data_IF_912839862243
#
_entry.id   IF_912839862243
#
_cell.length_a   1.000
_cell.length_b   1.000
_cell.length_c   1.000
_cell.angle_alpha   90.00
_cell.angle_beta   90.00
_cell.angle_gamma   90.00
#
_symmetry.space_group_name_H-M   'P 1'
#
loop_
_entity.id
_entity.type
_entity.pdbx_description
1 polymer ?
#
# COMPACT_ATOMS: atom_id res chain seq x y z
N UNK A 1 -6.14 7.08 6.13
CA UNK A 1 -5.36 5.79 7.20
C UNK A 1 -5.90 4.86 6.76
N UNK A 2 -5.12 4.08 6.35
CA UNK A 2 -5.41 2.31 6.15
C UNK A 2 -4.92 1.45 7.38
N UNK A 3 -5.56 0.08 7.15
CA UNK A 3 -5.02 -0.56 8.33
C UNK A 3 -5.08 -2.13 7.30
N UNK A 4 -3.86 -2.37 7.83
CA UNK A 4 -3.49 -3.84 7.77
C UNK A 4 -4.72 -4.96 7.88
N UNK A 5 -4.96 -5.83 6.71
CA UNK A 5 -4.17 -6.12 5.28
C UNK A 5 -4.56 -4.63 4.12
N UNK A 6 -3.70 -4.56 3.15
CA UNK A 6 -3.86 -3.33 2.01
C UNK A 6 -4.35 -4.30 1.17
N UNK A 7 -5.13 -3.76 0.31
CA UNK A 7 -5.34 -3.90 -1.61
C UNK A 7 -5.18 -3.52 -2.35
N UNK A 8 -4.64 -3.64 -3.03
CA UNK A 8 -4.18 -2.69 -4.35
C UNK A 8 -5.65 -3.03 -5.30
N UNK A 9 -5.49 -1.87 -6.39
CA UNK A 9 -7.01 -2.46 -6.69
C UNK A 9 -6.34 -2.86 -8.17
N UNK A 10 -6.81 -4.05 -9.00
CA UNK A 10 -6.68 -4.73 -10.34
C UNK A 10 -7.57 -4.12 -11.44
N UNK A 11 -6.78 -4.49 -12.43
CA UNK A 11 -7.02 -3.68 -13.92
C UNK A 11 -8.04 -4.69 -14.31
N UNK A 12 -9.22 -4.55 -14.30
CA UNK A 12 -9.53 -5.38 -15.79
C UNK A 12 -9.82 -5.11 -17.19
N UNK A 13 -9.54 -5.92 -18.11
CA UNK A 13 -9.63 -5.86 -19.48
C UNK A 13 -10.54 -6.81 -20.23
N UNK A 14 -11.52 -6.54 -20.65
CA UNK A 14 -12.47 -7.37 -21.11
C UNK A 14 -12.66 -8.14 -22.38
N UNK A 15 -11.75 -6.89 -23.63
CA UNK A 15 -11.51 -6.88 -24.68
C UNK A 15 -10.52 -7.68 -25.36
N UNK A 16 -11.02 -8.33 -26.28
CA UNK A 16 -10.13 -8.68 -27.41
C UNK A 16 -9.11 -8.43 -27.71
N UNK A 17 -8.38 -6.88 -27.84
CA UNK A 17 -7.17 -6.93 -28.21
C UNK A 17 -6.25 -7.63 -27.22
N UNK A 18 -5.04 -8.70 -27.62
CA UNK A 18 -4.08 -9.32 -26.81
C UNK A 18 -3.12 -7.73 -26.08
N UNK A 19 -2.87 -7.39 -26.69
CA UNK A 19 -1.74 -6.21 -26.21
C UNK A 19 -2.27 -5.54 -25.34
N UNK A 20 -3.55 -4.83 -25.31
CA UNK A 20 -4.16 -4.25 -23.85
C UNK A 20 -4.62 -5.92 -22.89
N UNK A 21 -4.47 -6.54 -23.07
CA UNK A 21 -4.73 -8.07 -22.30
C UNK A 21 -3.72 -8.06 -21.87
N UNK A 22 -2.33 -8.32 -22.29
CA UNK A 22 -0.96 -8.58 -21.72
C UNK A 22 -0.66 -7.40 -20.73
N UNK A 23 -1.00 -6.15 -21.36
CA UNK A 23 -0.72 -4.94 -20.15
C UNK A 23 -1.44 -4.76 -19.09
N UNK A 24 -3.05 -5.29 -19.18
CA UNK A 24 -3.26 -5.73 -18.14
C UNK A 24 -3.11 -7.03 -16.80
N UNK A 25 -2.36 -7.60 -17.71
CA UNK A 25 -1.95 -8.78 -17.13
C UNK A 25 -0.69 -7.79 -16.43
N UNK A 26 0.15 -7.75 -16.98
CA UNK A 26 1.27 -6.87 -16.49
C UNK A 26 0.97 -6.33 -15.10
N UNK A 27 -0.34 -5.26 -15.25
CA UNK A 27 0.30 -4.43 -14.44
C UNK A 27 -0.75 -5.10 -13.06
N UNK A 28 -1.51 -6.04 -13.34
CA UNK A 28 -2.08 -6.72 -12.40
C UNK A 28 -0.64 -7.94 -11.59
N UNK A 29 -0.05 -8.03 -12.19
CA UNK A 29 1.22 -8.86 -11.45
C UNK A 29 1.79 -7.63 -10.68
N UNK A 30 2.29 -6.65 -11.39
CA UNK A 30 2.82 -5.52 -10.29
C UNK A 30 2.23 -5.24 -8.92
N UNK A 31 0.95 -5.23 -9.60
CA UNK A 31 0.14 -4.64 -8.05
C UNK A 31 0.28 -6.26 -6.91
N UNK A 32 0.26 -7.14 -7.56
CA UNK A 32 0.42 -8.18 -6.80
C UNK A 32 1.82 -8.18 -5.87
N UNK A 33 2.55 -7.76 -6.33
CA UNK A 33 3.93 -8.03 -6.26
C UNK A 33 4.33 -6.98 -5.21
N UNK A 34 3.64 -5.89 -5.61
CA UNK A 34 3.36 -4.41 -4.57
C UNK A 34 2.74 -4.25 -2.98
N UNK A 35 1.80 -5.25 -3.53
CA UNK A 35 0.63 -5.47 -2.17
C UNK A 35 1.25 -6.75 -1.24
N UNK A 36 1.76 -7.55 -1.86
CA UNK A 36 2.67 -8.61 -1.31
C UNK A 36 3.84 -7.94 -0.19
N UNK A 37 4.22 -7.26 -1.22
CA UNK A 37 6.15 -6.32 0.04
C UNK A 37 5.29 -5.20 0.63
N UNK A 38 4.30 -4.51 0.65
CA UNK A 38 3.46 -3.24 1.56
C UNK A 38 2.88 -4.51 2.61
N UNK A 39 2.44 -5.39 2.71
CA UNK A 39 1.68 -6.16 3.29
C UNK A 39 2.65 -6.77 4.62
N UNK A 40 3.63 -7.27 3.70
CA UNK A 40 4.99 -7.68 4.84
C UNK A 40 6.08 -6.55 5.16
N UNK A 41 5.87 -5.87 5.17
CA UNK A 41 6.36 -4.35 5.63
C UNK A 41 5.36 -3.90 7.03
N UNK A 42 3.94 -3.95 6.61
CA UNK A 42 2.85 -3.72 7.54
C UNK A 42 2.98 -4.70 8.46
N UNK A 43 2.96 -5.78 8.29
CA UNK A 43 3.11 -7.07 9.26
C UNK A 43 4.06 -6.24 10.34
N UNK A 44 5.33 -6.04 9.88
CA UNK A 44 6.74 -5.69 10.47
C UNK A 44 6.78 -4.35 11.09
N UNK A 45 5.30 -4.07 11.19
CA UNK A 45 5.14 -2.10 11.96
C UNK A 45 5.26 -2.47 13.32
N UNK A 46 6.23 -1.41 13.99
CA UNK A 46 6.27 -1.80 15.71
C UNK A 46 5.13 -0.22 16.07
N UNK A 47 5.51 0.44 15.23
CA UNK A 47 4.85 1.53 15.65
C UNK A 47 3.63 1.37 15.94
N UNK A 48 2.61 2.26 16.40
CA UNK A 48 1.00 2.15 16.37
C UNK A 48 0.58 2.99 14.83
N UNK A 49 1.42 3.83 14.67
CA UNK A 49 1.02 4.75 13.39
C UNK A 49 1.92 5.00 12.77
N UNK A 50 2.48 4.50 11.82
CA UNK A 50 3.94 4.82 10.16
C UNK A 50 3.14 5.74 9.08
N UNK A 51 3.57 6.34 8.79
CA UNK A 51 3.88 6.56 7.24
C UNK A 51 4.97 6.12 6.41
N UNK A 52 4.47 5.47 5.53
CA UNK A 52 5.20 4.46 4.23
C UNK A 52 5.10 5.86 3.17
N UNK A 53 6.31 5.96 2.76
CA UNK A 53 6.59 6.94 1.27
C UNK A 53 7.09 5.73 -0.22
N UNK A 54 6.01 6.39 -1.00
CA UNK A 54 6.25 5.72 -2.15
C UNK A 54 7.36 5.39 -2.80
N UNK A 55 8.71 6.20 -2.87
CA UNK A 55 10.17 6.45 -2.72
C UNK A 55 10.88 5.19 -1.56
N UNK A 56 10.60 4.97 -0.85
CA UNK A 56 10.98 4.01 0.20
C UNK A 56 10.66 2.74 -0.65
N UNK A 57 8.88 2.62 -0.99
CA UNK A 57 8.49 1.02 -1.36
C UNK A 57 9.61 0.71 -2.69
N UNK A 58 9.56 2.13 -3.90
CA UNK A 58 9.83 1.97 -4.65
C UNK A 58 11.38 1.15 -4.72
N UNK A 59 12.03 1.63 -3.78
CA UNK A 59 13.66 1.59 -3.25
C UNK A 59 13.54 -0.53 -3.06
N UNK A 60 12.50 -0.31 -2.30
CA UNK A 60 12.10 -1.66 -1.92
C UNK A 60 12.46 -2.69 -2.99
N UNK A 61 11.67 -2.21 -3.13
CA UNK A 61 10.70 -3.49 -4.36
C UNK A 61 11.55 -3.39 -6.07
N UNK A 62 12.31 -2.29 -6.39
CA UNK A 62 12.96 -1.87 -7.06
C UNK A 62 12.05 -1.57 -9.18
N UNK A 63 10.65 -0.94 -8.77
CA UNK A 63 9.78 -0.88 -9.62
C UNK A 63 10.26 1.25 -9.27
N UNK A 64 9.61 1.39 -10.57
CA UNK A 64 10.19 3.16 -10.28
C UNK A 64 8.67 3.53 -9.58
N UNK A 65 9.11 4.71 -9.04
CA UNK A 65 8.75 5.85 -8.34
C UNK A 65 6.73 5.91 -8.47
N UNK A 66 7.25 6.18 -9.71
CA UNK A 66 5.84 6.53 -10.64
C UNK A 66 5.04 5.32 -10.28
N UNK A 67 5.30 4.48 -10.94
CA UNK A 67 4.48 2.62 -10.81
C UNK A 67 3.95 2.45 -9.16
N UNK A 68 4.83 2.32 -8.18
CA UNK A 68 4.16 2.41 -7.10
C UNK A 68 3.37 3.65 -6.64
N UNK A 69 3.42 4.59 -6.85
CA UNK A 69 2.58 5.71 -6.52
C UNK A 69 1.29 5.64 -7.25
N UNK A 70 1.50 5.08 -8.63
CA UNK A 70 0.22 5.17 -9.66
C UNK A 70 -1.02 3.74 -9.42
N UNK A 71 -0.38 2.54 -8.61
CA UNK A 71 -0.94 1.66 -8.34
C UNK A 71 -1.72 1.82 -6.52
N UNK A 72 0.00 2.31 -5.86
CA UNK A 72 -0.54 2.70 -4.39
C UNK A 72 -1.60 4.07 -4.38
N UNK A 73 -1.95 4.42 -5.49
CA UNK A 73 -3.18 5.66 -4.82
C UNK A 73 -4.21 5.10 -4.91
N UNK A 74 -4.48 3.86 -5.01
CA UNK A 74 -5.98 2.71 -4.74
C UNK A 74 -6.08 3.17 -3.61
N UNK A 75 -4.99 2.71 -2.45
CA UNK A 75 -4.74 2.52 -1.22
C UNK A 75 -5.76 3.55 -0.15
N UNK A 76 -4.76 4.81 -0.59
CA UNK A 76 -5.44 5.80 0.43
C UNK A 76 -5.36 7.51 -0.05
N UNK A 77 -5.57 7.65 -1.27
CA UNK A 77 -5.26 8.47 -2.06
C UNK A 77 -4.18 9.36 -2.05
N UNK A 78 -3.32 9.11 -1.29
CA UNK A 78 -1.75 9.62 -0.56
C UNK A 78 -1.12 10.39 -2.30
N UNK A 79 -0.40 11.36 -2.35
CA UNK A 79 0.28 11.75 -3.05
C UNK A 79 1.73 11.32 -3.29
N UNK A 80 2.32 10.93 -2.32
CA UNK A 80 3.91 10.57 -1.68
C UNK A 80 3.68 9.57 -0.63
N UNK A 81 2.64 9.00 -0.36
CA UNK A 81 2.86 7.93 0.56
C UNK A 81 1.58 7.17 1.08
N UNK A 82 1.24 6.97 2.50
CA UNK A 82 0.23 6.59 3.39
C UNK A 82 0.48 6.44 4.49
N UNK A 83 -0.57 6.41 5.43
CA UNK A 83 -0.22 6.74 6.56
C UNK A 83 -1.42 5.37 7.23
N UNK A 84 -0.43 4.21 8.10
CA UNK A 84 -1.21 2.93 8.76
C UNK A 84 -1.13 3.17 10.37
N UNK A 85 -2.14 2.36 10.36
CA UNK A 85 -2.39 2.07 11.99
C UNK A 85 -1.77 0.30 12.35
N UNK A 86 -1.24 0.67 13.12
CA UNK A 86 -0.57 -1.28 13.29
C UNK A 86 -2.02 -2.28 13.46
N UNK A 87 -1.33 -3.50 12.51
CA UNK A 87 -2.35 -4.50 12.75
C UNK A 87 -2.86 -4.59 14.50
N UNK A 88 -4.20 -4.89 14.36
CA UNK A 88 -4.21 -5.10 15.70
C UNK A 88 -4.96 -3.98 17.01
N UNK A 89 -4.62 -2.73 16.80
CA UNK A 89 -5.14 -1.63 16.88
C UNK A 89 -6.34 -0.99 15.90
N UNK A 90 -7.31 -0.60 17.44
CA UNK A 90 -8.06 0.38 16.53
C UNK A 90 -7.63 1.46 15.77
N UNK A 91 -8.22 2.39 15.47
CA UNK A 91 -8.19 4.14 15.25
C UNK A 91 -8.00 4.49 16.94
N UNK A 92 -8.90 4.47 17.70
CA UNK A 92 -8.74 5.14 18.89
C UNK A 92 -7.69 4.69 19.86
N UNK A 93 -7.49 3.51 20.05
CA UNK A 93 -6.36 3.34 20.69
C UNK A 93 -5.30 3.52 20.01
N UNK A 94 -5.01 3.70 18.73
CA UNK A 94 -3.87 4.02 17.95
C UNK A 94 -3.37 5.74 18.17
N UNK A 95 -4.76 6.61 17.92
CA UNK A 95 -4.58 7.53 18.70
C UNK A 95 -4.14 8.30 20.26
N UNK A 96 -4.47 7.49 20.89
CA UNK A 96 -4.15 7.17 22.20
C UNK A 96 -3.37 7.11 22.47
N UNK A 97 -2.48 6.08 21.93
CA UNK A 97 -1.01 5.81 22.06
C UNK A 97 0.13 6.44 21.73
N UNK A 98 -0.41 8.02 20.58
CA UNK A 98 0.68 8.91 20.11
C UNK A 98 0.00 10.14 21.13
N UNK A 99 -0.78 10.11 21.59
CA UNK A 99 -1.61 11.46 22.54
C UNK A 99 -0.57 11.14 23.89
N UNK A 100 0.70 10.06 24.21
CA UNK A 100 0.47 9.85 25.67
C UNK A 100 -0.68 9.62 26.64
N UNK A 101 -0.79 9.21 26.49
CA UNK A 101 -2.20 8.88 27.48
C UNK A 101 -2.03 7.28 28.14
N UNK A 102 -0.79 6.57 28.39
CA UNK A 102 0.02 6.04 29.25
C UNK A 102 -0.18 6.18 30.66
N UNK A 103 -1.51 5.84 31.20
CA UNK A 103 -1.83 5.95 32.73
C UNK A 103 -0.71 5.07 33.57
#
# INVERSE_FOLDING_TARGET
>A
MVTYPISIARVGYRGNDPNKRAKAARENNTAADLEKAINDLLLKQERPVQSYMYHEIASLTGYSVETVRKLGFSIDCGHNGFTVIRRGLSHEEAMRSIHGEDK
#
